data_IF_357670896883
#
_entry.id   IF_357670896883
#
_cell.length_a   1.000
_cell.length_b   1.000
_cell.length_c   1.000
_cell.angle_alpha   90.00
_cell.angle_beta   90.00
_cell.angle_gamma   90.00
#
_symmetry.space_group_name_H-M   'P 1'
#
loop_
_entity.id
_entity.type
_entity.pdbx_description
1 polymer ?
#
# COMPACT_ATOMS: atom_id res chain seq x y z
N UNK A 1 25.15 21.41 -21.82
CA UNK A 1 25.95 22.31 -20.53
C UNK A 1 25.01 23.27 -19.84
N UNK A 2 24.99 22.93 -19.07
CA UNK A 2 23.59 23.66 -17.83
C UNK A 2 24.61 23.91 -16.76
N UNK A 3 24.59 25.62 -16.63
CA UNK A 3 25.42 26.21 -16.07
C UNK A 3 24.58 26.41 -14.78
N UNK A 4 24.76 25.76 -13.92
CA UNK A 4 24.77 26.25 -12.47
C UNK A 4 25.57 26.84 -12.40
N UNK A 5 24.87 28.28 -11.33
CA UNK A 5 25.26 29.31 -10.87
C UNK A 5 25.86 29.38 -9.77
N UNK A 6 26.82 29.45 -8.94
CA UNK A 6 26.79 29.12 -7.89
C UNK A 6 26.19 30.38 -6.95
N UNK A 7 25.36 30.20 -5.83
CA UNK A 7 24.89 30.79 -5.12
C UNK A 7 25.86 30.63 -3.57
N UNK A 8 26.01 31.61 -2.47
CA UNK A 8 26.84 31.64 -1.44
C UNK A 8 25.71 30.34 -0.46
N UNK A 9 26.65 29.21 -0.41
CA UNK A 9 26.23 28.24 0.47
C UNK A 9 26.19 26.76 -0.26
N UNK A 10 26.90 26.32 -1.60
CA UNK A 10 27.07 25.58 -2.42
C UNK A 10 27.83 24.63 -2.30
N UNK A 11 27.02 22.78 -1.61
CA UNK A 11 27.93 21.77 -1.28
C UNK A 11 28.68 21.68 -2.40
N UNK A 12 29.84 21.36 -2.33
CA UNK A 12 31.16 20.58 -2.89
C UNK A 12 30.37 19.42 -3.70
N UNK A 13 30.81 19.83 -5.11
CA UNK A 13 30.08 18.37 -6.23
C UNK A 13 31.80 17.50 -6.56
N UNK A 14 31.79 15.93 -6.14
CA UNK A 14 32.52 15.08 -5.86
C UNK A 14 32.06 14.47 -7.53
N UNK A 15 32.59 13.57 -8.50
CA UNK A 15 32.23 12.82 -9.10
C UNK A 15 33.75 11.92 -9.09
N UNK A 16 32.81 10.25 -9.37
CA UNK A 16 33.40 9.09 -9.29
C UNK A 16 34.16 9.09 -10.77
N UNK A 17 35.55 8.71 -10.98
CA UNK A 17 36.24 8.49 -12.23
C UNK A 17 36.91 7.33 -12.24
N UNK A 18 36.02 6.44 -11.23
CA UNK A 18 36.28 4.48 -11.75
C UNK A 18 37.41 4.18 -12.57
N UNK A 19 38.65 5.27 -11.49
CA UNK A 19 39.88 4.39 -11.64
C UNK A 19 40.36 2.88 -10.74
N UNK A 20 39.30 2.68 -10.03
CA UNK A 20 39.32 1.74 -9.21
C UNK A 20 38.42 1.86 -8.38
N UNK A 21 38.21 0.88 -7.60
CA UNK A 21 36.37 0.18 -6.85
C UNK A 21 36.42 0.93 -5.37
N UNK A 22 37.54 1.43 -4.88
CA UNK A 22 37.26 1.82 -3.11
C UNK A 22 37.01 3.37 -3.42
N UNK A 23 35.57 3.31 -2.93
CA UNK A 23 34.66 4.57 -1.89
C UNK A 23 36.08 5.80 -1.30
N UNK A 24 36.42 5.12 -0.33
CA UNK A 24 37.16 6.01 0.74
C UNK A 24 38.83 6.29 0.50
N UNK A 25 39.18 5.86 -0.90
CA UNK A 25 40.26 6.05 -1.85
C UNK A 25 40.43 7.63 -2.46
N UNK A 26 40.87 8.93 -1.95
CA UNK A 26 40.81 10.08 -2.04
C UNK A 26 41.16 10.08 -3.87
N UNK A 27 42.27 9.68 -4.57
CA UNK A 27 42.14 9.53 -6.29
C UNK A 27 41.35 8.88 -7.03
N UNK A 28 39.91 8.61 -6.41
CA UNK A 28 39.06 8.17 -6.80
C UNK A 28 37.71 9.20 -7.34
N UNK A 29 38.00 10.26 -6.53
CA UNK A 29 36.72 11.34 -6.84
C UNK A 29 37.99 12.40 -7.62
N UNK A 30 36.86 13.36 -8.52
CA UNK A 30 37.38 14.37 -9.09
C UNK A 30 36.47 15.54 -7.83
N UNK A 31 36.52 16.97 -7.14
CA UNK A 31 38.52 16.62 -6.89
C UNK A 31 38.37 16.30 -6.31
N UNK A 32 39.76 15.77 -6.02
CA UNK A 32 40.77 15.03 -5.08
C UNK A 32 39.86 14.69 -3.69
N UNK A 33 39.86 13.98 -2.89
CA UNK A 33 39.36 13.69 -1.69
C UNK A 33 37.69 12.72 -1.77
N UNK A 34 38.01 12.26 -0.59
CA UNK A 34 36.49 11.71 -0.52
C UNK A 34 35.59 12.30 -0.10
N UNK A 35 34.62 12.12 -0.86
CA UNK A 35 33.01 12.69 -0.07
C UNK A 35 32.71 12.85 1.02
N UNK A 36 32.01 13.78 1.67
CA UNK A 36 31.38 13.76 3.26
C UNK A 36 29.42 13.63 3.35
N UNK A 37 28.95 14.07 4.34
CA UNK A 37 28.18 14.65 4.38
C UNK A 37 27.58 15.70 4.02
N UNK A 38 28.21 16.72 3.19
CA UNK A 38 28.28 17.98 2.90
C UNK A 38 28.43 18.11 1.63
N UNK A 39 28.74 17.20 0.60
CA UNK A 39 29.08 17.21 -0.43
C UNK A 39 28.06 16.14 -1.33
N UNK A 40 28.06 16.81 -2.79
CA UNK A 40 26.90 16.17 -3.75
C UNK A 40 28.33 14.99 -4.61
N UNK A 41 27.71 13.65 -4.89
CA UNK A 41 28.44 12.78 -5.57
C UNK A 41 27.42 12.53 -6.91
N UNK A 42 28.20 12.91 -8.15
CA UNK A 42 27.83 12.74 -9.40
C UNK A 42 28.37 11.23 -9.59
N UNK A 43 27.78 10.39 -10.21
CA UNK A 43 28.08 9.34 -11.26
C UNK A 43 27.80 9.60 -12.72
N UNK A 44 29.24 10.53 -13.39
CA UNK A 44 28.97 10.55 -14.90
C UNK A 44 29.07 9.44 -15.93
N UNK A 45 28.84 9.83 -17.38
CA UNK A 45 28.68 8.92 -18.23
C UNK A 45 29.91 8.02 -18.30
N UNK A 46 30.98 7.72 -17.94
CA UNK A 46 32.36 7.36 -18.17
C UNK A 46 33.51 6.43 -17.20
N UNK A 47 32.91 5.66 -15.69
CA UNK A 47 33.49 5.38 -15.00
C UNK A 47 33.95 4.32 -14.97
N UNK A 48 35.12 3.84 -15.27
CA UNK A 48 35.67 2.04 -15.94
C UNK A 48 35.02 0.85 -14.76
N UNK A 49 35.20 1.51 -13.23
CA UNK A 49 34.80 0.64 -12.69
C UNK A 49 33.32 0.96 -11.40
N UNK A 50 32.50 0.32 -10.93
CA UNK A 50 31.74 0.65 -9.77
C UNK A 50 32.06 0.64 -8.63
N UNK A 51 32.02 1.98 -7.76
CA UNK A 51 32.54 2.14 -6.12
C UNK A 51 32.18 0.17 -5.83
N UNK A 52 33.28 0.61 -4.53
CA UNK A 52 32.74 -0.57 -3.35
C UNK A 52 32.91 0.50 -2.37
N UNK A 53 32.24 0.57 -1.37
CA UNK A 53 32.15 0.94 0.36
C UNK A 53 32.77 0.26 0.99
N UNK A 54 34.46 0.76 0.92
CA UNK A 54 35.15 -0.21 1.74
C UNK A 54 35.48 0.49 3.03
N UNK A 55 34.79 1.10 3.37
CA UNK A 55 34.76 2.09 4.64
C UNK A 55 33.47 2.77 5.12
N UNK A 56 33.13 3.13 6.01
CA UNK A 56 31.68 3.84 6.25
C UNK A 56 31.80 5.31 5.41
N UNK A 57 31.36 5.49 5.11
CA UNK A 57 30.83 6.14 3.31
C UNK A 57 29.22 7.82 3.55
N UNK A 58 29.79 8.90 3.18
CA UNK A 58 28.27 9.60 3.43
C UNK A 58 28.92 10.39 1.99
N UNK A 59 27.34 11.12 1.79
CA UNK A 59 27.16 11.81 0.92
C UNK A 59 25.96 12.24 1.20
N UNK A 60 26.06 14.09 0.95
CA UNK A 60 24.56 15.19 0.67
C UNK A 60 23.79 14.58 -0.08
N UNK A 61 24.50 13.83 -1.30
CA UNK A 61 23.18 13.52 -2.34
C UNK A 61 24.04 12.88 -2.92
N UNK A 62 23.54 11.76 -3.75
CA UNK A 62 23.96 10.47 -5.03
C UNK A 62 22.98 10.65 -6.30
N UNK A 63 23.84 11.70 -7.15
CA UNK A 63 23.40 11.78 -8.83
C UNK A 63 23.77 10.82 -9.60
N UNK A 64 23.31 9.81 -10.33
CA UNK A 64 23.46 9.29 -11.61
C UNK A 64 23.30 9.94 -12.63
N UNK A 65 24.36 10.49 -13.61
CA UNK A 65 23.76 11.57 -14.52
C UNK A 65 23.09 11.02 -15.71
N UNK A 66 22.39 11.75 -16.35
CA UNK A 66 22.08 11.51 -17.89
C UNK A 66 22.95 10.36 -18.47
N UNK A 67 22.80 9.04 -19.27
CA UNK A 67 23.79 8.57 -20.43
C UNK A 67 24.61 8.09 -19.22
N UNK A 68 24.98 7.54 -17.62
CA UNK A 68 25.99 6.59 -17.11
C UNK A 68 25.21 5.19 -17.61
N UNK A 69 26.36 4.15 -17.86
CA UNK A 69 26.21 2.81 -17.49
C UNK A 69 24.62 2.25 -16.54
N UNK A 70 24.45 1.32 -16.14
CA UNK A 70 24.12 0.60 -15.10
C UNK A 70 25.72 0.99 -13.98
N UNK A 71 25.46 1.25 -13.14
CA UNK A 71 26.22 1.18 -11.72
C UNK A 71 25.92 0.53 -10.62
N UNK A 72 26.60 -0.69 -9.61
CA UNK A 72 25.96 -0.85 -8.90
C UNK A 72 27.28 -0.39 -7.65
N UNK A 73 26.75 0.35 -7.08
CA UNK A 73 27.67 0.96 -5.34
C UNK A 73 27.60 -0.87 -4.45
N UNK A 74 28.70 -1.79 -4.86
CA UNK A 74 28.76 -2.57 -3.27
C UNK A 74 29.31 -2.36 -1.70
N UNK A 75 29.02 -3.33 -1.29
CA UNK A 75 29.86 -3.45 -0.11
C UNK A 75 28.76 -3.85 1.19
N UNK A 76 28.68 -4.65 1.78
CA UNK A 76 27.99 -5.13 2.12
C UNK A 76 27.57 -4.79 4.23
N UNK A 77 29.22 -4.40 4.19
CA UNK A 77 29.97 -4.63 5.84
C UNK A 77 29.84 -3.27 6.17
N UNK A 78 29.79 -2.02 5.83
CA UNK A 78 30.08 -0.70 6.18
C UNK A 78 28.69 -0.02 5.06
N UNK A 79 28.35 1.06 5.90
CA UNK A 79 27.47 1.86 5.48
C UNK A 79 27.59 3.31 4.60
N UNK A 80 26.43 3.61 4.21
CA UNK A 80 26.27 4.72 3.26
C UNK A 80 25.72 5.82 3.60
N UNK A 81 25.75 6.71 4.30
CA UNK A 81 25.29 7.55 5.21
C UNK A 81 25.02 9.09 3.95
N UNK A 82 23.45 9.03 3.72
CA UNK A 82 22.98 9.89 2.06
C UNK A 82 22.27 11.10 3.76
N UNK A 83 22.22 12.12 2.97
CA UNK A 83 21.36 13.13 3.98
C UNK A 83 20.20 13.35 3.65
N UNK A 84 20.07 14.19 1.81
CA UNK A 84 19.28 14.46 1.59
C UNK A 84 18.98 13.54 -0.08
N UNK A 85 18.82 12.56 -0.74
CA UNK A 85 18.59 11.41 -1.16
C UNK A 85 19.55 11.38 -2.30
N UNK A 86 19.01 10.47 -2.97
CA UNK A 86 19.45 9.78 -4.38
C UNK A 86 18.38 9.70 -5.74
N UNK A 87 19.00 10.63 -6.71
CA UNK A 87 18.21 10.30 -8.55
C UNK A 87 19.22 9.51 -9.43
N UNK A 88 17.90 8.70 -9.86
CA UNK A 88 18.92 8.02 -11.53
C UNK A 88 17.68 8.85 -12.64
N UNK A 89 19.05 9.80 -13.50
CA UNK A 89 18.64 10.94 -14.65
C UNK A 89 19.08 9.79 -15.75
N UNK A 90 19.17 8.43 -15.30
CA UNK A 90 19.67 8.31 -16.39
C UNK A 90 18.52 6.91 -17.03
N UNK A 91 18.87 6.89 -18.17
CA UNK A 91 17.75 5.25 -19.28
C UNK A 91 17.75 3.96 -18.55
N UNK A 92 19.10 3.60 -17.76
CA UNK A 92 19.99 2.68 -17.40
C UNK A 92 19.24 2.31 -16.26
N UNK A 93 18.71 1.26 -15.52
CA UNK A 93 18.66 0.82 -14.17
C UNK A 93 20.08 0.95 -13.32
N UNK A 94 19.85 1.60 -11.86
CA UNK A 94 21.24 2.12 -11.27
C UNK A 94 20.86 1.14 -9.83
N UNK A 95 21.68 0.19 -9.34
CA UNK A 95 21.73 -0.57 -8.21
C UNK A 95 22.49 0.27 -7.13
N UNK A 96 22.21 0.00 -5.79
CA UNK A 96 22.41 0.11 -4.56
C UNK A 96 22.82 -1.09 -3.74
N UNK A 97 23.74 -1.66 -3.54
CA UNK A 97 23.79 -3.22 -2.74
C UNK A 97 25.07 -2.95 -1.51
N UNK A 98 24.82 -1.75 -1.42
CA UNK A 98 25.56 -1.25 -0.04
C UNK A 98 24.58 -0.64 1.16
N UNK A 99 24.90 -1.38 2.04
CA UNK A 99 23.85 -0.78 3.52
C UNK A 99 23.60 0.91 3.53
N UNK A 100 22.36 1.23 3.55
CA UNK A 100 21.94 2.45 3.80
C UNK A 100 21.71 3.16 4.71
N UNK A 101 21.79 4.49 5.35
CA UNK A 101 21.43 4.95 6.66
C UNK A 101 21.28 6.79 6.12
N UNK A 102 20.08 6.63 6.76
CA UNK A 102 19.47 8.16 6.76
C UNK A 102 19.66 8.55 7.86
N UNK A 103 20.66 10.17 7.37
CA UNK A 103 20.88 10.76 8.67
C UNK A 103 19.99 12.20 8.29
N UNK A 104 18.98 12.28 7.51
CA UNK A 104 17.85 13.29 7.52
C UNK A 104 16.98 12.82 6.50
N UNK A 105 15.67 13.44 6.59
CA UNK A 105 14.49 13.10 5.62
C UNK A 105 14.76 13.12 4.18
N UNK A 106 14.64 11.99 3.01
CA UNK A 106 15.61 12.07 1.75
C UNK A 106 14.62 11.40 0.63
N UNK A 107 14.88 12.32 -0.61
CA UNK A 107 14.24 11.42 -1.74
C UNK A 107 15.10 10.19 -2.57
N UNK A 108 14.28 9.19 -2.56
CA UNK A 108 14.88 8.75 -3.69
C UNK A 108 14.13 8.72 -4.64
N UNK A 109 14.51 9.18 -5.96
CA UNK A 109 13.84 9.76 -7.41
C UNK A 109 14.58 8.89 -8.21
N UNK A 110 13.60 7.74 -8.90
CA UNK A 110 13.97 7.27 -10.27
C UNK A 110 12.97 8.27 -11.46
N UNK A 111 13.92 8.96 -11.96
CA UNK A 111 13.88 10.24 -12.63
C UNK A 111 13.58 10.01 -14.45
N UNK A 112 14.28 8.94 -14.26
CA UNK A 112 14.73 8.84 -16.11
C UNK A 112 14.72 7.05 -16.28
N UNK A 113 15.45 5.91 -14.93
CA UNK A 113 15.38 5.16 -15.21
C UNK A 113 15.02 4.68 -14.02
N UNK A 114 15.37 3.20 -13.70
CA UNK A 114 14.69 2.14 -12.30
C UNK A 114 16.13 2.32 -11.49
N UNK A 115 15.35 2.66 -10.34
CA UNK A 115 16.19 2.00 -8.88
C UNK A 115 16.10 0.77 -8.47
N UNK A 116 17.32 -0.01 -8.21
CA UNK A 116 17.00 -1.27 -7.42
C UNK A 116 18.14 -1.10 -6.09
N UNK A 117 17.81 -1.71 -4.85
CA UNK A 117 18.21 -1.21 -3.70
C UNK A 117 18.46 -2.40 -3.45
N UNK A 118 19.29 -2.89 -3.21
CA UNK A 118 19.69 -4.65 -2.25
C UNK A 118 20.39 -4.72 -1.27
N UNK A 119 20.98 -3.66 -0.40
CA UNK A 119 21.24 -3.31 0.20
C UNK A 119 20.13 -3.00 1.40
N UNK A 120 20.15 -3.43 2.82
CA UNK A 120 19.60 -3.20 4.26
C UNK A 120 19.52 -1.20 3.92
N UNK A 121 18.13 -0.98 4.41
CA UNK A 121 17.96 0.32 4.51
C UNK A 121 17.77 0.93 6.29
N UNK A 122 18.30 1.67 6.55
CA UNK A 122 17.70 2.54 8.21
C UNK A 122 17.16 3.97 7.78
N UNK A 123 16.19 3.84 8.33
CA UNK A 123 15.47 4.98 8.26
C UNK A 123 15.54 6.13 9.25
N UNK A 124 16.04 5.47 10.86
CA UNK A 124 16.28 6.13 12.23
C UNK A 124 15.24 6.28 12.08
N UNK A 125 14.60 7.54 12.38
CA UNK A 125 13.68 8.53 12.48
C UNK A 125 12.68 9.21 11.45
N UNK A 126 13.73 9.50 10.03
CA UNK A 126 13.36 9.80 8.94
C UNK A 126 12.43 9.64 8.22
N UNK A 127 11.88 10.37 7.23
CA UNK A 127 10.57 9.58 5.78
C UNK A 127 11.64 9.70 5.09
N UNK A 128 11.30 8.51 4.13
CA UNK A 128 12.05 8.05 3.16
C UNK A 128 10.64 8.74 1.96
N UNK A 129 11.12 9.77 1.32
CA UNK A 129 10.23 9.86 -0.04
C UNK A 129 10.52 9.16 -1.36
N UNK A 130 9.97 8.09 -1.87
CA UNK A 130 9.94 7.47 -3.20
C UNK A 130 9.89 7.84 -3.97
N UNK A 131 10.14 8.85 -5.20
CA UNK A 131 9.31 9.51 -6.42
C UNK A 131 10.20 9.12 -7.42
N UNK A 132 9.23 9.61 -8.49
CA UNK A 132 9.98 9.47 -10.23
C UNK A 132 8.85 9.03 -10.70
N UNK A 133 8.74 8.62 -12.21
CA UNK A 133 7.95 8.09 -13.40
C UNK A 133 8.31 6.73 -13.43
N UNK A 134 9.42 6.10 -13.32
CA UNK A 134 10.34 4.57 -13.12
C UNK A 134 9.88 4.09 -11.92
N UNK A 135 10.21 3.02 -12.03
CA UNK A 135 10.35 1.78 -10.73
C UNK A 135 11.49 1.86 -9.78
N UNK A 136 10.83 1.54 -8.77
CA UNK A 136 11.77 1.84 -7.33
C UNK A 136 12.00 0.10 -6.91
N UNK A 137 13.00 -0.79 -6.82
CA UNK A 137 12.45 -2.10 -6.00
C UNK A 137 13.30 -2.21 -4.95
N UNK A 138 12.91 -2.22 -3.67
CA UNK A 138 13.80 -2.54 -2.71
C UNK A 138 13.29 -3.76 -1.83
N UNK A 139 15.05 -4.84 -2.27
CA UNK A 139 15.42 -5.72 -1.73
C UNK A 139 15.50 -6.05 -0.46
N UNK A 140 16.39 -4.98 -0.06
CA UNK A 140 16.56 -5.35 1.55
C UNK A 140 15.34 -4.53 2.26
N UNK A 141 16.41 -4.90 3.28
CA UNK A 141 15.30 -4.79 4.58
C UNK A 141 15.15 -3.65 5.00
N UNK A 142 14.14 -2.67 5.25
CA UNK A 142 14.15 -1.52 5.67
C UNK A 142 13.57 -1.48 7.11
N UNK A 143 14.40 -0.74 8.00
CA UNK A 143 14.27 -0.54 9.62
C UNK A 143 14.29 0.79 10.19
N UNK A 144 14.16 0.84 11.57
CA UNK A 144 13.68 2.18 12.00
C UNK A 144 12.59 2.54 12.36
N UNK A 145 12.47 3.54 12.89
CA UNK A 145 11.22 4.50 13.36
C UNK A 145 10.41 5.71 12.09
N UNK A 146 11.81 5.88 11.22
CA UNK A 146 11.29 6.69 10.07
C UNK A 146 9.85 5.98 9.24
N UNK A 147 9.36 6.47 8.51
CA UNK A 147 8.00 5.96 7.35
C UNK A 147 8.50 6.53 6.23
N UNK A 148 7.57 5.79 5.20
CA UNK A 148 7.51 6.22 3.83
C UNK A 148 6.54 6.93 3.08
N UNK A 149 7.21 8.19 2.21
CA UNK A 149 6.04 8.50 1.77
C UNK A 149 6.09 8.18 -0.20
N UNK A 150 5.33 7.54 -0.57
CA UNK A 150 5.54 7.29 -2.16
C UNK A 150 4.83 8.64 -3.19
N UNK A 151 5.45 8.99 -3.34
CA UNK A 151 5.42 9.77 -4.74
C UNK A 151 5.23 9.79 -6.38
N UNK A 152 4.92 10.25 -7.37
CA UNK A 152 5.43 9.76 -8.83
C UNK A 152 4.56 8.70 -9.09
N UNK A 153 4.36 8.51 -10.81
CA UNK A 153 3.64 7.69 -11.07
C UNK A 153 4.43 6.36 -11.24
N UNK A 154 5.68 5.87 -11.26
CA UNK A 154 6.38 4.78 -10.83
C UNK A 154 5.90 3.99 -9.50
N UNK A 155 5.91 2.72 -9.90
CA UNK A 155 6.07 1.49 -8.62
C UNK A 155 7.49 1.63 -7.83
N UNK A 156 6.75 1.34 -6.33
CA UNK A 156 7.50 1.05 -5.22
C UNK A 156 7.53 -0.20 -4.61
N UNK A 157 8.28 -1.20 -5.26
CA UNK A 157 8.38 -2.76 -4.60
C UNK A 157 9.04 -3.15 -3.56
N UNK A 158 8.09 -3.19 -2.63
CA UNK A 158 9.00 -3.74 -0.82
C UNK A 158 9.18 -5.28 -1.35
N UNK A 159 10.29 -5.99 -1.25
CA UNK A 159 10.73 -7.55 -1.47
C UNK A 159 11.15 -7.76 -0.35
N UNK A 160 11.36 -6.98 0.69
CA UNK A 160 12.62 -7.59 2.49
C UNK A 160 11.15 -7.68 3.05
N UNK A 161 11.93 -8.00 3.77
CA UNK A 161 11.20 -7.80 5.51
C UNK A 161 11.43 -6.84 5.85
N UNK A 162 10.14 -6.06 6.64
CA UNK A 162 10.51 -4.86 6.70
C UNK A 162 9.95 -4.62 8.37
N UNK A 163 10.88 -3.98 8.99
CA UNK A 163 10.66 -3.76 10.73
C UNK A 163 10.51 -2.19 10.91
N UNK A 164 10.14 -1.32 9.88
CA UNK A 164 10.17 0.27 10.38
C UNK A 164 8.39 0.23 10.76
N UNK A 165 8.78 1.85 11.64
CA UNK A 165 7.20 1.41 12.28
C UNK A 165 6.60 3.05 12.00
N UNK A 166 6.92 3.96 11.66
CA UNK A 166 6.40 4.91 10.59
C UNK A 166 5.44 4.54 9.83
N UNK A 167 4.78 6.35 9.97
CA UNK A 167 3.60 5.77 8.72
C UNK A 167 4.12 5.82 7.53
N UNK A 168 2.94 5.23 6.42
CA UNK A 168 3.23 4.66 4.79
C UNK A 168 2.05 6.32 4.24
N UNK A 169 2.55 6.59 3.19
CA UNK A 169 1.79 7.47 3.04
C UNK A 169 1.70 7.75 1.36
N UNK A 170 0.64 7.42 0.61
CA UNK A 170 1.07 6.82 -0.92
C UNK A 170 -0.03 8.32 -1.73
N UNK A 171 0.90 9.09 -2.12
CA UNK A 171 0.12 10.38 -2.78
C UNK A 171 0.26 10.45 -4.60
N UNK A 172 1.01 8.91 -5.02
CA UNK A 172 0.84 8.50 -6.45
C UNK A 172 1.10 7.56 -6.62
N UNK A 173 0.87 7.18 -8.13
CA UNK A 173 1.30 5.71 -8.30
C UNK A 173 1.42 4.80 -7.36
N UNK A 174 1.84 3.36 -7.54
CA UNK A 174 2.07 2.43 -6.91
C UNK A 174 2.60 1.99 -5.61
N UNK A 175 2.30 1.57 -4.40
CA UNK A 175 3.58 0.55 -3.45
C UNK A 175 2.98 -0.81 -3.83
N UNK A 176 4.00 -1.52 -4.13
CA UNK A 176 3.49 -2.97 -4.04
C UNK A 176 4.20 -3.28 -3.46
N UNK A 177 3.40 -4.64 -2.04
CA UNK A 177 4.12 -5.68 -1.33
C UNK A 177 4.73 -6.71 -2.18
N UNK A 178 4.81 -7.42 -2.16
CA UNK A 178 5.90 -8.66 -2.60
C UNK A 178 6.08 -9.56 -1.88
N UNK A 179 6.51 -9.44 -0.33
CA UNK A 179 6.72 -10.39 0.47
C UNK A 179 5.85 -10.18 1.45
N UNK A 180 5.91 -11.75 2.32
CA UNK A 180 4.67 -11.77 3.74
C UNK A 180 5.14 -10.55 4.77
N UNK A 181 6.53 -10.23 4.99
CA UNK A 181 6.62 -9.30 6.02
C UNK A 181 7.20 -7.85 5.32
N UNK A 182 6.04 -7.80 4.27
CA UNK A 182 6.57 -6.44 3.27
C UNK A 182 6.65 -4.63 4.36
N UNK A 183 5.62 -4.85 5.31
CA UNK A 183 5.32 -4.24 6.17
C UNK A 183 4.20 -4.49 7.43
N UNK A 184 4.98 -4.68 8.71
CA UNK A 184 4.16 -5.22 10.09
C UNK A 184 4.00 -4.09 11.23
N UNK A 185 4.85 -3.19 11.67
CA UNK A 185 4.61 -2.61 12.49
C UNK A 185 4.18 -1.05 12.29
N UNK A 186 3.72 -0.87 11.22
CA UNK A 186 3.06 0.34 10.88
C UNK A 186 2.05 0.87 11.47
N UNK A 187 1.69 2.02 11.84
CA UNK A 187 0.44 2.47 12.49
C UNK A 187 -0.97 2.88 11.99
N UNK A 188 -0.40 2.92 10.36
CA UNK A 188 -1.00 3.41 9.34
C UNK A 188 -0.58 3.40 7.81
N UNK A 189 -1.63 2.96 6.91
CA UNK A 189 -1.57 3.36 5.61
C UNK A 189 -2.65 4.36 5.11
N UNK A 190 -1.79 5.36 4.47
CA UNK A 190 -2.76 6.40 4.15
C UNK A 190 -2.67 6.74 2.45
N UNK A 191 -3.74 6.42 1.67
CA UNK A 191 -3.58 6.33 0.28
C UNK A 191 -4.58 7.57 -0.45
N UNK A 192 -3.58 8.29 -0.62
CA UNK A 192 -4.60 9.70 -1.02
C UNK A 192 -4.65 9.54 -2.87
N UNK A 193 -3.75 9.69 -3.29
CA UNK A 193 -4.10 9.62 -5.24
C UNK A 193 -3.70 8.06 -5.66
N UNK A 194 -2.64 7.33 -5.00
CA UNK A 194 -2.40 6.58 -5.82
C UNK A 194 -2.67 5.31 -5.33
N UNK A 195 -1.84 4.44 -5.21
CA UNK A 195 -2.46 2.40 -5.04
C UNK A 195 -1.72 1.87 -4.19
N UNK A 196 -2.56 1.31 -3.20
CA UNK A 196 -1.83 0.06 -2.39
C UNK A 196 -1.74 -1.44 -2.97
N UNK A 197 -1.06 -2.02 -3.20
CA UNK A 197 -1.37 -3.44 -4.03
C UNK A 197 -0.80 -4.56 -3.25
N UNK A 198 -2.01 -5.32 -2.90
CA UNK A 198 -1.07 -6.14 -1.47
C UNK A 198 -0.44 -7.56 -1.86
N UNK A 199 -0.60 -7.92 -3.34
CA UNK A 199 0.11 -8.68 -3.77
C UNK A 199 -0.50 -10.04 -3.36
N UNK A 200 -0.12 -11.27 -3.66
CA UNK A 200 -0.49 -12.60 -3.61
C UNK A 200 0.15 -13.29 -2.37
N UNK A 201 0.58 -12.96 -1.57
CA UNK A 201 0.95 -13.61 -0.78
C UNK A 201 0.53 -13.96 0.64
N UNK A 202 -0.44 -13.39 0.99
CA UNK A 202 -1.60 -13.10 1.45
C UNK A 202 -2.23 -13.69 3.14
N UNK A 203 -0.98 -13.00 3.48
CA UNK A 203 -0.22 -13.11 5.48
C UNK A 203 -0.51 -11.90 6.21
N UNK A 204 -1.34 -10.13 5.66
CA UNK A 204 -1.23 -9.56 6.51
C UNK A 204 -2.84 -10.11 7.28
N UNK A 205 -2.59 -10.60 8.74
CA UNK A 205 -3.18 -10.88 9.47
C UNK A 205 -3.11 -9.61 10.80
N UNK A 206 -3.05 -8.52 11.00
CA UNK A 206 -2.84 -6.93 11.44
C UNK A 206 -4.03 -6.26 11.93
N UNK A 207 -4.73 -6.49 12.53
CA UNK A 207 -6.50 -6.07 12.78
C UNK A 207 -5.47 -4.33 13.96
N UNK A 208 -4.71 -4.02 13.88
CA UNK A 208 -3.91 -3.20 14.40
C UNK A 208 -3.62 -1.79 13.53
N UNK A 209 -3.56 -2.22 12.22
CA UNK A 209 -3.21 -1.04 11.22
C UNK A 209 -4.28 -0.43 10.17
N UNK A 210 -4.46 0.66 10.67
CA UNK A 210 -5.32 1.03 9.63
C UNK A 210 -5.48 1.98 8.90
N UNK A 211 -6.35 1.54 7.87
CA UNK A 211 -6.20 2.40 6.03
C UNK A 211 -7.23 3.06 5.53
N UNK A 212 -6.47 4.56 5.87
CA UNK A 212 -7.11 5.55 5.11
C UNK A 212 -6.88 5.93 3.73
N UNK A 213 -8.44 5.30 3.46
CA UNK A 213 -8.94 6.02 1.99
C UNK A 213 -8.81 7.18 1.08
N UNK A 214 -8.09 8.10 1.25
CA UNK A 214 -8.47 9.75 0.95
C UNK A 214 -8.89 10.04 -0.74
N UNK A 215 -8.85 8.82 -1.17
CA UNK A 215 -9.20 9.25 -2.81
C UNK A 215 -8.16 8.14 -4.01
N UNK A 216 -7.46 7.21 -3.07
CA UNK A 216 -6.27 6.32 -3.30
C UNK A 216 -7.32 5.06 -3.47
N UNK A 217 -6.52 3.98 -4.31
CA UNK A 217 -6.88 2.77 -4.62
C UNK A 217 -6.14 1.29 -3.56
N UNK A 218 -7.20 0.40 -3.35
CA UNK A 218 -6.80 -0.80 -2.74
C UNK A 218 -6.76 -2.02 -3.84
N UNK A 219 -5.64 -2.60 -3.73
CA UNK A 219 -5.54 -3.61 -5.35
C UNK A 219 -5.14 -5.36 -4.33
N UNK A 220 -5.95 -6.04 -4.29
CA UNK A 220 -5.54 -7.25 -3.87
C UNK A 220 -5.03 -7.86 -4.41
N UNK A 221 -4.43 -8.94 -4.00
CA UNK A 221 -3.80 -10.13 -4.94
C UNK A 221 -4.76 -11.56 -4.81
N UNK A 222 -4.48 -12.38 -4.63
CA UNK A 222 -4.62 -13.74 -4.28
C UNK A 222 -5.01 -14.20 -2.92
N UNK A 223 -3.73 -13.29 -1.90
CA UNK A 223 -3.66 -13.87 -1.02
C UNK A 223 -5.35 -13.20 0.04
N UNK A 224 -5.07 -13.90 1.56
CA UNK A 224 -6.29 -13.38 2.15
C UNK A 224 -5.72 -12.31 3.16
N UNK A 225 -6.01 -11.30 3.52
CA UNK A 225 -5.65 -10.07 4.20
C UNK A 225 -6.70 -9.21 5.16
N UNK A 226 -6.36 -8.66 6.30
CA UNK A 226 -6.69 -8.47 7.25
C UNK A 226 -6.11 -7.17 8.12
N UNK A 227 -6.83 -6.18 8.56
CA UNK A 227 -6.47 -4.74 8.85
C UNK A 227 -7.28 -4.50 9.77
N UNK A 228 -6.83 -3.14 10.31
CA UNK A 228 -7.79 -2.48 11.25
C UNK A 228 -8.81 -1.68 10.27
N UNK A 229 -9.16 -0.73 11.06
CA UNK A 229 -10.00 0.58 10.57
C UNK A 229 -10.26 1.01 9.00
N UNK A 230 -10.82 0.84 8.30
CA UNK A 230 -11.23 1.12 7.07
C UNK A 230 -11.92 2.65 7.35
N UNK A 231 -11.04 3.77 7.16
CA UNK A 231 -11.62 5.32 6.99
C UNK A 231 -11.56 5.55 5.18
N UNK A 232 -12.91 5.75 4.80
CA UNK A 232 -12.92 6.63 3.73
C UNK A 232 -13.42 8.14 3.83
N UNK A 233 -12.55 8.82 3.19
CA UNK A 233 -12.55 10.13 3.28
C UNK A 233 -12.53 10.79 1.80
N UNK A 234 -12.14 10.42 0.81
CA UNK A 234 -12.63 10.59 -0.46
C UNK A 234 -12.95 9.58 -1.50
N UNK A 235 -13.48 9.94 -2.83
CA UNK A 235 -13.23 9.15 -3.98
C UNK A 235 -12.47 7.85 -4.29
N UNK A 236 -12.94 6.99 -3.38
CA UNK A 236 -11.95 5.82 -3.34
C UNK A 236 -12.11 4.40 -4.20
N UNK A 237 -11.03 3.40 -4.16
CA UNK A 237 -11.68 2.03 -4.54
C UNK A 237 -10.92 1.35 -4.50
N UNK A 238 -11.58 -0.04 -4.12
CA UNK A 238 -10.96 -1.40 -4.19
C UNK A 238 -11.54 -2.13 -5.07
N UNK A 239 -10.33 -3.03 -5.36
CA UNK A 239 -10.20 -4.01 -6.57
C UNK A 239 -9.74 -5.41 -5.93
N UNK A 240 -10.60 -6.15 -6.27
CA UNK A 240 -10.73 -7.61 -5.92
C UNK A 240 -9.86 -8.18 -6.92
N UNK A 241 -9.56 -9.29 -6.93
CA UNK A 241 -8.76 -10.19 -7.81
C UNK A 241 -9.68 -11.28 -8.00
N UNK A 242 -10.44 -11.21 -9.46
CA UNK A 242 -10.66 -12.75 -9.33
C UNK A 242 -10.52 -13.69 -10.35
N UNK A 243 -9.91 -14.39 -9.36
CA UNK A 243 -8.78 -15.82 -9.86
C UNK A 243 -9.55 -16.99 -9.33
N UNK A 244 -10.71 -16.91 -8.87
CA UNK A 244 -11.12 -18.14 -8.25
C UNK A 244 -10.95 -18.93 -7.02
N UNK A 245 -9.84 -18.42 -6.39
CA UNK A 245 -9.01 -18.31 -5.23
C UNK A 245 -10.08 -18.30 -3.54
N UNK A 246 -11.16 -17.40 -3.91
CA UNK A 246 -11.78 -17.04 -2.86
C UNK A 246 -11.60 -16.49 -1.65
N UNK A 247 -10.68 -15.71 -2.26
CA UNK A 247 -9.75 -14.68 -1.11
C UNK A 247 -10.56 -13.91 0.27
N UNK A 248 -9.95 -13.31 1.12
CA UNK A 248 -10.60 -12.59 1.85
C UNK A 248 -10.16 -11.50 2.27
N UNK A 249 -10.71 -10.05 1.94
CA UNK A 249 -10.07 -8.92 2.60
C UNK A 249 -10.42 -8.16 3.71
N UNK A 250 -10.74 -8.35 5.17
CA UNK A 250 -10.82 -8.12 6.17
C UNK A 250 -10.13 -6.87 6.87
N UNK A 251 -11.32 -5.97 7.61
CA UNK A 251 -11.32 -5.23 8.04
C UNK A 251 -11.81 -5.21 9.30
N UNK A 252 -11.35 -4.51 10.41
CA UNK A 252 -11.65 -4.36 12.22
C UNK A 252 -12.97 -3.47 12.13
N UNK A 253 -13.25 -2.33 11.61
CA UNK A 253 -13.95 -2.01 11.50
C UNK A 253 -14.45 -0.61 10.09
N UNK A 254 -15.71 -0.18 10.40
CA UNK A 254 -15.63 0.92 8.68
C UNK A 254 -15.74 1.80 9.61
N UNK A 255 -15.14 3.22 8.89
CA UNK A 255 -15.51 4.42 9.30
C UNK A 255 -15.94 5.44 8.14
N UNK A 256 -16.74 6.31 7.62
CA UNK A 256 -17.18 7.47 6.17
C UNK A 256 -17.15 9.14 6.78
N UNK A 257 -16.18 9.49 6.76
CA UNK A 257 -15.80 11.25 6.38
C UNK A 257 -16.02 11.84 5.80
N UNK A 258 -16.28 11.00 4.23
CA UNK A 258 -16.47 11.58 2.93
C UNK A 258 -15.98 11.20 2.02
N UNK A 259 -16.61 11.68 0.69
CA UNK A 259 -16.76 10.71 -0.72
C UNK A 259 -17.09 9.61 -0.86
N UNK A 260 -16.72 8.00 -1.70
CA UNK A 260 -17.44 7.20 -2.10
C UNK A 260 -16.75 6.11 -2.11
N UNK A 261 -16.89 4.94 -1.65
CA UNK A 261 -16.02 3.89 -2.04
C UNK A 261 -16.52 2.87 -3.40
N UNK A 262 -16.10 2.50 -4.32
CA UNK A 262 -16.10 1.69 -5.59
C UNK A 262 -15.21 0.11 -5.46
N UNK A 263 -16.49 -0.47 -5.73
CA UNK A 263 -15.46 -2.12 -5.90
C UNK A 263 -15.52 -2.66 -6.58
N UNK A 264 -14.28 -3.15 -7.43
CA UNK A 264 -14.29 -4.09 -8.79
C UNK A 264 -14.41 -5.26 -8.91
N UNK A 265 -14.24 -6.15 -9.37
CA UNK A 265 -14.18 -7.18 -9.47
C UNK A 265 -14.87 -8.31 -8.81
N UNK A 266 -15.54 -7.90 -7.66
CA UNK A 266 -16.67 -8.95 -6.76
C UNK A 266 -17.81 -9.52 -7.79
N UNK A 267 -17.60 -10.85 -7.89
CA UNK A 267 -18.57 -11.66 -8.00
C UNK A 267 -19.72 -12.41 -7.10
N UNK A 268 -21.10 -12.59 -7.84
CA UNK A 268 -22.06 -13.33 -6.88
C UNK A 268 -23.44 -12.36 -7.52
N UNK A 269 -24.56 -12.86 -6.75
CA UNK A 269 -25.86 -12.35 -6.99
C UNK A 269 -26.24 -11.02 -5.88
N UNK A 270 -26.32 -9.99 -6.26
CA UNK A 270 -27.18 -8.60 -5.23
C UNK A 270 -27.68 -9.44 -3.86
N UNK A 271 -27.05 -9.39 -2.49
CA UNK A 271 -27.85 -9.39 -1.60
C UNK A 271 -27.51 -10.74 -1.02
N UNK A 272 -26.59 -11.52 -1.65
CA UNK A 272 -26.28 -13.04 -1.30
C UNK A 272 -24.16 -12.91 -1.07
N UNK A 273 -23.77 -13.51 -0.34
CA UNK A 273 -22.39 -13.82 -0.69
C UNK A 273 -22.10 -13.86 -2.00
N UNK A 274 -20.73 -13.38 -1.79
CA UNK A 274 -19.84 -13.29 -3.20
C UNK A 274 -19.42 -14.40 -3.26
N UNK A 275 -18.83 -15.27 -4.74
CA UNK A 275 -18.50 -16.07 -5.13
C UNK A 275 -17.64 -16.81 -5.29
N UNK A 276 -16.51 -15.25 -5.20
CA UNK A 276 -15.08 -15.52 -5.31
C UNK A 276 -14.06 -14.74 -4.04
N UNK A 277 -13.49 -13.43 -4.72
CA UNK A 277 -12.75 -12.48 -3.33
C UNK A 277 -14.18 -12.21 -2.91
N UNK A 278 -14.00 -11.90 -1.54
CA UNK A 278 -15.11 -11.16 -0.64
C UNK A 278 -13.99 -10.31 0.74
N UNK A 279 -15.30 -9.23 0.82
CA UNK A 279 -14.73 -8.55 1.79
C UNK A 279 -15.36 -8.80 2.90
N UNK A 280 -14.51 -8.82 4.06
CA UNK A 280 -15.51 -8.70 5.93
C UNK A 280 -15.03 -7.63 6.68
N UNK A 281 -16.23 -7.19 7.33
CA UNK A 281 -15.61 -6.28 8.80
C UNK A 281 -15.83 -7.22 9.60
N UNK A 282 -15.27 -7.11 10.78
CA UNK A 282 -15.58 -7.11 12.64
C UNK A 282 -16.33 -7.00 13.13
N UNK A 283 -16.77 -5.38 13.09
CA UNK A 283 -17.92 -4.55 13.53
C UNK A 283 -18.59 -4.14 12.65
N UNK A 284 -19.72 -4.63 12.36
CA UNK A 284 -21.20 -4.47 11.64
C UNK A 284 -21.05 -2.64 11.06
N UNK A 285 -20.74 -2.30 9.56
CA UNK A 285 -20.42 -0.91 9.20
C UNK A 285 -22.05 -0.42 9.63
N UNK A 286 -21.40 1.14 9.57
CA UNK A 286 -22.60 1.58 9.93
C UNK A 286 -23.72 2.24 8.86
N UNK A 287 -24.82 2.30 8.75
CA UNK A 287 -25.79 2.56 7.33
C UNK A 287 -25.11 4.04 6.36
N UNK A 288 -24.56 5.12 7.19
CA UNK A 288 -23.91 6.52 6.16
C UNK A 288 -22.27 5.35 5.33
N UNK A 289 -21.86 4.73 5.85
CA UNK A 289 -20.80 4.14 5.08
C UNK A 289 -21.05 3.05 4.18
N UNK A 290 -22.52 2.37 4.31
CA UNK A 290 -22.77 1.51 3.52
C UNK A 290 -23.75 2.02 2.41
N UNK A 291 -24.61 3.13 2.34
CA UNK A 291 -25.10 4.37 1.55
C UNK A 291 -23.94 4.76 0.51
N UNK A 292 -22.84 4.76 0.50
CA UNK A 292 -21.68 5.60 -0.28
C UNK A 292 -20.71 4.55 -0.84
N UNK A 293 -21.16 3.15 -0.51
CA UNK A 293 -20.68 1.79 -1.24
C UNK A 293 -21.19 2.07 -2.97
N UNK A 294 -20.01 1.53 -3.76
CA UNK A 294 -20.94 0.73 -4.66
C UNK A 294 -20.25 -0.22 -5.62
N UNK A 295 -20.81 -1.16 -5.87
CA UNK A 295 -19.94 -2.07 -6.61
C UNK A 295 -20.29 -2.47 -7.85
N UNK A 296 -18.63 -2.44 -9.05
CA UNK A 296 -19.19 -1.84 -10.27
C UNK A 296 -20.39 -2.73 -10.87
N UNK A 297 -20.55 -2.48 -11.63
CA UNK A 297 -22.02 -3.01 -12.53
C UNK A 297 -23.26 -3.17 -11.82
N UNK A 298 -23.31 -2.42 -10.15
CA UNK A 298 -24.33 -2.87 -9.76
C UNK A 298 -25.01 -1.63 -9.11
N UNK A 299 -26.27 -1.41 -8.73
CA UNK A 299 -26.67 0.05 -7.88
C UNK A 299 -25.98 0.06 -7.10
N UNK A 300 -26.25 1.23 -6.58
CA UNK A 300 -25.65 2.03 -5.56
C UNK A 300 -26.03 1.69 -4.36
N UNK A 301 -25.03 1.68 -3.39
CA UNK A 301 -25.27 1.10 -2.21
C UNK A 301 -24.83 -0.53 -1.86
N UNK A 302 -24.17 -0.44 -0.71
CA UNK A 302 -23.66 -1.78 -0.02
C UNK A 302 -24.85 -2.26 0.89
N UNK A 303 -25.06 -3.75 1.13
CA UNK A 303 -25.23 -4.27 2.38
C UNK A 303 -24.55 -4.99 3.12
N UNK A 304 -24.26 -5.64 4.49
CA UNK A 304 -24.02 -6.29 4.88
C UNK A 304 -24.43 -7.88 5.23
N UNK A 305 -24.29 -8.93 5.36
CA UNK A 305 -24.38 -10.14 5.65
C UNK A 305 -23.84 -11.05 6.87
N UNK A 306 -24.99 -11.31 7.75
CA UNK A 306 -24.08 -11.36 9.07
C UNK A 306 -23.80 -12.76 8.76
N UNK A 307 -22.47 -13.15 9.22
CA UNK A 307 -21.79 -14.33 8.89
C UNK A 307 -21.01 -14.82 10.31
N UNK A 308 -21.82 -15.62 10.80
CA UNK A 308 -21.01 -15.78 12.43
C UNK A 308 -20.67 -14.80 13.22
N UNK A 309 -19.72 -14.49 13.64
CA UNK A 309 -19.22 -13.48 14.10
C UNK A 309 -18.69 -12.05 13.08
N UNK A 310 -19.14 -11.96 12.34
CA UNK A 310 -18.40 -11.09 10.74
C UNK A 310 -19.25 -10.56 10.12
N UNK A 311 -19.40 -9.70 9.32
CA UNK A 311 -20.03 -8.96 8.11
C UNK A 311 -19.60 -8.99 6.74
N UNK A 312 -20.07 -9.56 5.89
CA UNK A 312 -19.45 -9.60 4.51
C UNK A 312 -20.46 -8.43 3.97
N UNK A 313 -19.57 -7.47 3.00
CA UNK A 313 -20.34 -6.34 2.20
C UNK A 313 -20.35 -7.24 0.72
N UNK A 314 -21.60 -6.37 0.27
CA UNK A 314 -22.20 -7.10 -0.99
C UNK A 314 -23.19 -6.18 -1.86
N UNK A 315 -23.47 -5.98 -2.65
CA UNK A 315 -24.33 -5.27 -3.40
C UNK A 315 -26.06 -5.04 -2.89
N UNK A 316 -26.35 -4.32 -3.02
CA UNK A 316 -27.75 -4.30 -2.96
C UNK A 316 -28.93 -4.83 -3.38
N UNK A 317 -29.80 -5.84 -3.37
CA UNK A 317 -30.43 -6.19 -4.30
C UNK A 317 -31.24 -5.30 -5.62
N UNK A 318 -31.64 -5.31 -6.66
CA UNK A 318 -32.62 -4.63 -7.30
C UNK A 318 -34.14 -4.29 -6.79
N UNK A 319 -34.37 -3.26 -7.34
CA UNK A 319 -35.87 -3.21 -6.10
C UNK A 319 -37.01 -3.78 -6.72
N UNK A 320 -36.54 -4.89 -7.31
CA UNK A 320 -37.86 -5.67 -8.36
C UNK A 320 -37.48 -6.73 -6.99
N UNK A 321 -37.08 -7.14 -6.70
CA UNK A 321 -36.03 -8.49 -6.06
C UNK A 321 -36.44 -8.09 -4.54
N UNK A 322 -36.60 -6.72 -3.86
CA UNK A 322 -37.02 -6.27 -2.94
C UNK A 322 -38.22 -6.76 -2.81
N UNK A 323 -39.01 -6.06 -3.52
CA UNK A 323 -40.67 -6.40 -3.86
C UNK A 323 -41.00 -8.00 -4.06
N UNK A 324 -40.12 -8.34 -3.99
CA UNK A 324 -40.70 -10.07 -4.47
C UNK A 324 -39.92 -10.90 -3.24
N UNK A 325 -39.32 -10.17 -2.38
CA UNK A 325 -38.75 -10.74 -1.09
C UNK A 325 -39.56 -10.43 0.33
N UNK A 326 -40.10 -9.27 0.22
CA UNK A 326 -41.27 -8.40 0.96
C UNK A 326 -42.21 -9.08 0.44
N UNK A 327 -43.21 -9.34 -0.67
CA UNK A 327 -44.48 -9.66 -1.40
C UNK A 327 -43.70 -11.70 -0.40
N UNK A 328 -42.79 -12.50 -0.90
CA UNK A 328 -42.79 -13.74 -0.37
C UNK A 328 -42.76 -13.57 1.48
N UNK A 329 -42.20 -12.94 1.65
CA UNK A 329 -42.44 -12.71 2.98
C UNK A 329 -43.74 -12.91 3.90
N UNK A 330 -44.32 -12.01 3.39
CA UNK A 330 -46.11 -11.91 3.43
C UNK A 330 -46.70 -12.40 3.17
N UNK A 331 -46.45 -13.31 2.20
CA UNK A 331 -47.51 -14.50 1.10
C UNK A 331 -46.97 -15.51 2.88
N UNK A 332 -45.62 -15.93 2.99
CA UNK A 332 -45.33 -17.06 4.24
C UNK A 332 -46.10 -16.88 5.46
N UNK A 333 -45.89 -15.55 5.69
CA UNK A 333 -46.43 -15.15 6.75
C UNK A 333 -48.23 -15.47 7.11
N UNK A 334 -48.75 -15.03 5.46
CA UNK A 334 -50.54 -15.18 5.42
C UNK A 334 -50.69 -16.15 5.71
N UNK A 335 -49.65 -17.69 5.50
CA UNK A 335 -49.93 -18.44 4.74
C UNK A 335 -49.50 -19.49 6.57
N UNK A 336 -48.95 -19.03 6.65
CA UNK A 336 -48.72 -19.35 8.52
C UNK A 336 -49.66 -19.24 9.49
N UNK A 337 -50.18 -17.71 9.24
CA UNK A 337 -51.70 -17.61 9.75
C UNK A 337 -52.77 -18.19 9.37
N UNK A 338 -52.98 -18.41 8.10
CA UNK A 338 -54.02 -19.55 7.81
C UNK A 338 -54.19 -20.46 8.46
N UNK A 339 -52.68 -21.67 8.79
CA UNK A 339 -52.67 -22.67 8.69
C UNK A 339 -53.08 -22.90 10.56
N UNK A 340 -52.19 -21.52 11.34
CA UNK A 340 -52.76 -21.42 12.41
C UNK A 340 -54.28 -21.49 12.83
N UNK A 341 -54.91 -20.54 12.25
CA UNK A 341 -56.38 -20.51 12.31
C UNK A 341 -57.21 -21.72 12.33
N UNK A 342 -56.63 -23.07 11.44
CA UNK A 342 -57.51 -23.84 10.93
C UNK A 342 -56.93 -24.88 12.13
N UNK A 343 -56.15 -25.28 13.16
CA UNK A 343 -56.14 -25.86 14.19
C UNK A 343 -56.60 -25.57 15.42
N UNK A 344 -57.30 -24.33 15.60
CA UNK A 344 -58.27 -24.28 16.48
C UNK A 344 -59.82 -24.69 16.51
N UNK A 345 -60.00 -26.04 16.51
CA UNK A 345 -61.19 -26.67 16.65
C UNK A 345 -62.34 -26.09 17.62
N UNK A 346 -63.95 -26.03 17.58
CA UNK A 346 -64.09 -25.32 18.77
C UNK A 346 -64.61 -25.65 20.21
N UNK A 347 -63.88 -24.30 20.67
CA UNK A 347 -64.02 -24.72 21.69
C UNK A 347 -65.17 -25.45 22.81
N UNK A 348 -65.64 -26.37 23.38
CA UNK A 348 -66.51 -26.39 24.17
C UNK A 348 -66.73 -25.76 25.33
N UNK A 349 -68.29 -24.51 25.50
CA UNK A 349 -68.60 -24.35 26.28
C UNK A 349 -69.38 -25.08 27.56
N UNK A 350 -68.53 -25.65 28.83
CA UNK A 350 -69.23 -26.14 29.74
C UNK A 350 -70.11 -25.37 31.04
N UNK A 351 -71.16 -25.05 30.58
CA UNK A 351 -72.28 -24.58 31.65
C UNK A 351 -71.71 -24.99 32.71
N UNK A 352 -71.37 -24.31 34.14
CA UNK A 352 -71.41 -25.22 35.62
C UNK A 352 -72.80 -24.57 36.12
N UNK A 353 -74.21 -24.97 36.24
CA UNK A 353 -75.02 -24.15 37.17
C UNK A 353 -74.78 -24.95 38.55
N UNK A 354 -74.87 -24.28 39.51
CA UNK A 354 -74.91 -24.09 41.08
C UNK A 354 -76.15 -24.67 41.55
N UNK A 355 -76.05 -25.75 42.40
CA UNK A 355 -77.30 -25.53 43.51
C UNK A 355 -76.67 -26.44 44.38
#
# INVERSE_FOLDING_TARGET
MLVLLASPGKSAVYTWKGNGVDWAKNSHWSPTGVPTALEYVIFSADPREDPFVNANAAAAAIDFAAGVRTMTISGTVYTLSIVLGMTNNSVNEQIINAPLNLTGSQEWKAAAGDLSIRGAANLNGYMLTVSGDHDTTIYGSISGTGGIIKNGSGTLTLNGNNTFSGSININGGTLALNSEDAIRNVPSITVNAGTLSLGGNGDWDDSSVAIYLVGGHLEMGDGSDGFGELEISGHSQIKLKPSGNGSILRFAGANWSGGSLTIYGWSGQPGRPGTDDRIFFESKPNEMFLIYVTFDGFNPGGMVLETGSSWELVPVPETSDYALMVALGLLGFAVRRRLAIFNLGPTRCSRVDNA
#
